data_IF_432102903902
#
_entry.id   IF_432102903902
#
_cell.length_a   1.000
_cell.length_b   1.000
_cell.length_c   1.000
_cell.angle_alpha   90.00
_cell.angle_beta   90.00
_cell.angle_gamma   90.00
#
_symmetry.space_group_name_H-M   'P 1'
#
loop_
_entity.id
_entity.type
_entity.pdbx_description
1 polymer ?
#
# COMPACT_ATOMS: atom_id res chain seq x y z
N UNK A 1 -21.16 9.85 -2.48
CA UNK A 1 -20.11 10.32 -3.42
C UNK A 1 -19.01 9.11 -2.73
N UNK A 2 -18.16 8.46 -4.17
CA UNK A 2 -17.20 7.61 -4.00
C UNK A 2 -15.68 8.26 -3.35
N UNK A 3 -15.49 7.55 -2.56
CA UNK A 3 -14.17 8.07 -1.74
C UNK A 3 -12.84 8.05 -2.72
N UNK A 4 -12.41 9.02 -2.69
CA UNK A 4 -10.73 9.33 -4.02
C UNK A 4 -9.42 8.31 -3.33
N UNK A 5 -9.37 7.43 -3.68
CA UNK A 5 -8.13 7.46 -2.88
C UNK A 5 -6.79 6.81 -3.78
N UNK A 6 -5.26 7.52 -3.54
CA UNK A 6 -4.28 7.17 -4.76
C UNK A 6 -3.77 6.21 -4.08
N UNK A 7 -3.13 5.91 -5.18
CA UNK A 7 -1.76 4.40 -4.65
C UNK A 7 -0.69 5.37 -5.93
N UNK A 8 0.52 5.12 -5.18
CA UNK A 8 1.64 6.27 -5.13
C UNK A 8 3.11 4.88 -5.04
N UNK A 9 3.50 4.63 -6.28
CA UNK A 9 4.56 3.65 -6.41
C UNK A 9 5.90 4.80 -6.74
N UNK A 10 6.23 6.06 -5.95
CA UNK A 10 6.99 6.58 -6.78
C UNK A 10 8.36 6.47 -6.97
N UNK A 11 8.61 6.86 -7.96
CA UNK A 11 10.51 6.79 -8.58
C UNK A 11 11.02 8.17 -8.24
N UNK A 12 12.26 8.32 -8.34
CA UNK A 12 12.98 9.81 -9.05
C UNK A 12 13.30 9.38 -10.32
N UNK A 13 13.17 10.83 -10.62
CA UNK A 13 13.25 10.90 -12.70
C UNK A 13 14.38 12.14 -12.98
N UNK A 14 14.93 12.69 -11.80
CA UNK A 14 15.81 13.76 -12.10
C UNK A 14 17.35 13.08 -12.92
N UNK A 15 17.92 12.23 -12.91
CA UNK A 15 18.87 11.24 -13.34
C UNK A 15 18.39 10.01 -14.11
N UNK A 16 17.19 10.06 -14.63
CA UNK A 16 16.72 9.05 -15.42
C UNK A 16 16.26 8.21 -14.75
N UNK A 17 14.82 7.48 -14.53
CA UNK A 17 14.03 6.31 -13.69
C UNK A 17 14.95 5.27 -12.64
N UNK A 18 14.92 6.10 -11.30
CA UNK A 18 15.55 5.17 -10.17
C UNK A 18 14.85 3.67 -10.17
N UNK A 19 13.56 3.43 -10.71
CA UNK A 19 12.49 2.54 -9.99
C UNK A 19 11.98 2.40 -11.29
N UNK A 20 12.93 1.72 -12.47
CA UNK A 20 11.32 2.22 -13.86
C UNK A 20 10.33 0.28 -13.96
N UNK A 21 10.45 -0.38 -13.07
CA UNK A 21 9.02 -1.52 -12.82
C UNK A 21 7.80 -0.70 -13.01
N UNK A 22 6.56 -1.23 -13.63
CA UNK A 22 5.23 -0.68 -13.21
C UNK A 22 5.16 -0.91 -11.74
N UNK A 23 3.86 -0.14 -11.27
CA UNK A 23 3.44 0.15 -9.62
C UNK A 23 2.31 -0.90 -9.44
N UNK A 24 3.31 -2.22 -9.58
CA UNK A 24 2.05 -3.74 -9.72
C UNK A 24 1.66 -3.98 -8.46
N UNK A 25 2.48 -3.92 -7.49
CA UNK A 25 1.87 -4.31 -6.42
C UNK A 25 0.77 -3.43 -5.88
N UNK A 26 0.97 -2.01 -5.89
CA UNK A 26 0.00 -1.31 -5.87
C UNK A 26 -0.65 -1.60 -6.43
N UNK A 27 -0.97 -1.70 -7.30
CA UNK A 27 -2.46 -2.17 -8.68
C UNK A 27 -2.96 -3.40 -8.01
N UNK A 28 -1.96 -4.54 -7.33
CA UNK A 28 -2.97 -5.53 -6.84
C UNK A 28 -3.80 -5.26 -5.74
N UNK A 29 -2.96 -4.34 -4.81
CA UNK A 29 -4.31 -3.88 -3.64
C UNK A 29 -5.29 -3.00 -4.31
N UNK A 30 -5.21 -2.32 -5.26
CA UNK A 30 -6.37 -1.31 -5.51
C UNK A 30 -7.20 -1.90 -6.50
N UNK A 31 -6.74 -3.28 -7.08
CA UNK A 31 -7.50 -3.82 -8.17
C UNK A 31 -8.59 -4.51 -6.95
N UNK A 32 -8.16 -5.22 -5.83
CA UNK A 32 -8.82 -6.19 -5.20
C UNK A 32 -9.95 -5.59 -3.88
N UNK A 33 -9.22 -3.88 -4.40
CA UNK A 33 -10.22 -2.94 -2.90
C UNK A 33 -11.38 -2.46 -3.87
N UNK A 34 -11.10 -2.43 -5.39
CA UNK A 34 -12.55 -2.14 -5.90
C UNK A 34 -13.31 -3.09 -6.28
N UNK A 35 -12.84 -4.38 -6.10
CA UNK A 35 -13.54 -6.15 -6.69
C UNK A 35 -14.40 -5.84 -4.98
N UNK A 36 -13.69 -5.50 -3.75
CA UNK A 36 -14.27 -5.79 -2.46
C UNK A 36 -15.53 -4.60 -2.20
N UNK A 37 -14.92 -3.46 -2.36
CA UNK A 37 -15.56 -2.37 -1.64
C UNK A 37 -16.45 -1.34 -3.23
N UNK A 38 -16.40 -1.99 -3.99
CA UNK A 38 -17.41 -1.89 -5.72
C UNK A 38 -17.15 0.12 -5.94
N UNK A 39 -18.68 0.42 -5.69
CA UNK A 39 -18.60 1.95 -5.78
C UNK A 39 -18.42 2.82 -5.24
N UNK A 40 -17.99 2.61 -3.83
CA UNK A 40 -17.27 3.37 -2.68
C UNK A 40 -16.13 4.28 -3.23
N UNK A 41 -15.65 3.69 -3.48
CA UNK A 41 -14.27 3.87 -4.19
C UNK A 41 -14.17 4.00 -5.18
N UNK A 42 -12.84 4.91 -5.79
CA UNK A 42 -12.65 5.12 -7.07
C UNK A 42 -10.84 5.47 -6.66
N UNK A 43 -10.00 4.63 -7.94
CA UNK A 43 -8.39 4.77 -7.29
C UNK A 43 -8.21 5.23 -8.29
N UNK A 44 -7.04 5.77 -8.26
CA UNK A 44 -5.95 6.27 -8.87
C UNK A 44 -4.34 5.68 -8.69
N UNK A 45 -3.81 4.82 -9.42
CA UNK A 45 -2.30 5.17 -9.72
C UNK A 45 -1.36 5.53 -10.32
N UNK A 46 -0.12 5.85 -9.24
CA UNK A 46 0.60 7.02 -9.76
C UNK A 46 2.56 6.31 -9.64
N UNK A 47 3.08 6.65 -10.29
CA UNK A 47 4.32 6.56 -10.29
C UNK A 47 5.60 7.47 -10.92
N UNK A 48 5.31 8.68 -11.04
CA UNK A 48 5.89 9.61 -11.41
C UNK A 48 5.52 11.22 -10.61
N UNK A 49 6.34 11.59 -9.76
CA UNK A 49 6.19 12.63 -8.80
C UNK A 49 4.99 13.57 -9.54
N UNK A 50 5.38 14.10 -10.57
CA UNK A 50 4.95 15.35 -11.21
C UNK A 50 3.74 14.96 -11.41
N UNK A 51 3.04 13.54 -11.90
CA UNK A 51 1.65 13.67 -12.37
C UNK A 51 1.22 13.68 -10.62
N UNK A 52 1.30 12.57 -9.57
CA UNK A 52 0.89 12.99 -8.57
C UNK A 52 0.57 14.20 -8.00
N UNK A 53 1.20 14.71 -7.71
CA UNK A 53 1.55 16.20 -7.41
C UNK A 53 0.17 17.10 -7.97
N UNK A 54 0.35 17.20 -9.42
CA UNK A 54 -0.71 17.75 -10.25
C UNK A 54 -1.78 17.01 -9.41
N UNK A 55 -2.11 15.61 -9.35
CA UNK A 55 -3.55 15.23 -9.22
C UNK A 55 -3.75 15.57 -7.41
N UNK A 56 -3.41 15.59 -6.69
CA UNK A 56 -3.32 16.13 -5.05
C UNK A 56 -3.85 17.14 -5.01
N UNK A 57 -3.26 18.18 -6.32
CA UNK A 57 -4.09 19.55 -6.00
C UNK A 57 -5.01 19.61 -6.37
N UNK A 58 -5.62 19.18 -7.51
CA UNK A 58 -7.13 19.02 -8.38
C UNK A 58 -7.99 18.16 -7.48
N UNK A 59 -7.66 16.90 -7.04
CA UNK A 59 -8.56 16.11 -6.83
C UNK A 59 -8.94 15.68 -5.09
N UNK A 60 -7.40 16.25 -4.55
CA UNK A 60 -6.97 16.14 -3.12
C UNK A 60 -7.89 14.80 -2.40
N UNK A 61 -7.47 13.43 -2.83
CA UNK A 61 -8.02 12.44 -2.36
C UNK A 61 -7.56 12.17 -0.82
N UNK A 62 -8.98 11.36 -0.16
CA UNK A 62 -9.02 11.20 1.08
C UNK A 62 -8.11 9.92 1.59
N UNK A 63 -7.52 9.62 0.84
CA UNK A 63 -6.86 8.23 1.60
C UNK A 63 -5.34 8.77 0.32
N UNK A 64 -4.30 8.88 1.08
CA UNK A 64 -3.27 8.11 -0.01
C UNK A 64 -2.48 7.05 0.91
N UNK A 65 -2.17 5.96 -0.38
CA UNK A 65 -1.51 4.52 -0.16
C UNK A 65 -0.28 4.80 -0.77
N UNK A 66 1.03 5.00 -0.45
CA UNK A 66 2.39 4.71 -0.22
C UNK A 66 2.94 2.96 -0.41
N UNK A 67 3.72 3.09 -1.61
CA UNK A 67 4.49 1.69 -1.28
C UNK A 67 6.14 1.99 -0.31
N UNK A 68 6.54 1.13 0.47
CA UNK A 68 7.50 1.36 1.06
C UNK A 68 8.96 0.42 0.40
N UNK A 69 9.51 0.51 -0.15
CA UNK A 69 10.52 0.06 -0.57
C UNK A 69 11.97 1.24 0.08
N UNK A 70 12.96 0.22 0.11
CA UNK A 70 14.34 0.85 0.89
C UNK A 70 14.63 2.13 -0.05
N UNK A 71 14.39 1.68 -1.17
CA UNK A 71 14.66 3.22 -3.09
C UNK A 71 13.91 3.99 -3.34
N UNK A 72 12.67 3.92 -2.50
CA UNK A 72 11.50 5.01 -2.64
C UNK A 72 10.60 5.70 -1.65
N UNK A 73 11.37 4.86 -0.32
CA UNK A 73 10.74 5.30 0.88
C UNK A 73 10.94 7.28 1.07
N UNK A 74 11.94 7.90 0.87
CA UNK A 74 12.12 8.87 1.14
C UNK A 74 11.60 9.91 0.57
N UNK A 75 11.05 9.82 -0.97
CA UNK A 75 10.38 10.43 -1.59
C UNK A 75 8.83 9.88 -0.90
N UNK A 76 8.54 9.09 -0.62
CA UNK A 76 6.97 9.10 -0.74
C UNK A 76 6.66 9.67 1.38
N UNK A 77 7.84 9.60 2.13
CA UNK A 77 8.07 10.37 3.12
C UNK A 77 7.64 11.54 2.76
N UNK A 78 8.46 12.27 2.10
CA UNK A 78 8.25 13.92 1.63
C UNK A 78 7.40 13.76 1.11
N UNK A 79 6.54 13.49 0.37
CA UNK A 79 5.23 13.76 0.17
C UNK A 79 4.46 13.47 1.24
N UNK A 80 4.47 12.63 2.03
CA UNK A 80 3.38 12.42 3.04
C UNK A 80 3.19 14.02 4.23
N UNK A 81 4.77 14.08 4.27
CA UNK A 81 4.88 15.57 5.52
C UNK A 81 4.35 16.78 4.41
N UNK A 82 4.13 16.52 3.23
CA UNK A 82 3.56 18.00 2.57
C UNK A 82 2.26 17.80 2.07
N UNK A 83 1.56 16.62 2.02
CA UNK A 83 0.23 16.30 1.96
C UNK A 83 -0.04 16.27 3.66
N UNK A 84 0.29 16.21 4.60
CA UNK A 84 -0.16 16.49 5.84
C UNK A 84 -0.22 18.11 6.38
N UNK A 85 1.14 18.71 5.76
CA UNK A 85 1.01 20.04 6.00
C UNK A 85 -0.38 21.30 5.06
N UNK A 86 -0.71 20.12 3.64
CA UNK A 86 -1.58 21.35 2.76
C UNK A 86 -2.81 20.86 3.35
N UNK A 87 -3.21 19.28 3.65
CA UNK A 87 -4.19 18.68 4.03
C UNK A 87 -4.47 17.62 5.07
N UNK A 88 -4.54 18.36 5.56
CA UNK A 88 -4.10 17.39 7.11
C UNK A 88 -4.95 16.56 7.11
N UNK A 89 -5.97 16.39 6.83
CA UNK A 89 -7.74 15.86 7.03
C UNK A 89 -7.06 14.50 6.31
N UNK A 90 -6.29 14.38 5.05
CA UNK A 90 -5.80 13.08 4.23
C UNK A 90 -4.77 12.27 4.95
N UNK A 91 -5.36 11.12 4.90
CA UNK A 91 -5.10 10.17 5.63
C UNK A 91 -4.50 9.38 4.61
N UNK A 92 -3.03 8.74 5.90
CA UNK A 92 -2.02 8.56 4.69
C UNK A 92 -1.28 6.99 5.04
N UNK A 93 -1.60 6.38 4.42
CA UNK A 93 -1.27 5.07 4.45
C UNK A 93 -0.39 4.59 3.71
N UNK A 94 0.85 3.65 4.52
CA UNK A 94 2.47 2.93 4.08
C UNK A 94 1.71 1.49 3.54
N UNK A 95 2.49 1.16 2.88
CA UNK A 95 2.53 -0.58 3.24
C UNK A 95 4.04 -1.12 2.36
N UNK A 96 4.28 -2.56 1.90
CA UNK A 96 5.84 -2.59 1.09
C UNK A 96 6.56 -3.57 2.18
N UNK A 97 7.66 -3.93 1.61
CA UNK A 97 8.45 -4.92 2.46
C UNK A 97 9.26 -4.08 3.44
N UNK A 98 10.27 -2.68 2.91
CA UNK A 98 10.77 -2.07 3.86
C UNK A 98 10.02 -1.76 5.38
N UNK A 99 9.84 -2.41 5.76
CA UNK A 99 9.48 -2.02 7.08
C UNK A 99 9.83 -3.15 8.24
N UNK A 100 10.47 -3.01 9.82
CA UNK A 100 10.69 -3.51 10.45
C UNK A 100 10.08 -4.87 11.08
N UNK A 101 10.82 -5.67 11.44
CA UNK A 101 10.29 -6.83 11.67
C UNK A 101 9.70 -7.23 13.29
N UNK A 102 10.57 -6.59 14.21
CA UNK A 102 11.16 -6.26 15.97
C UNK A 102 9.50 -5.11 16.01
N UNK A 103 8.25 -5.27 16.96
CA UNK A 103 7.79 -4.67 17.48
C UNK A 103 8.48 -3.64 18.21
N UNK A 104 9.35 -3.61 18.83
CA UNK A 104 10.14 -2.06 19.39
C UNK A 104 10.59 -1.17 17.98
N UNK A 105 11.34 -1.84 17.08
CA UNK A 105 11.53 -1.06 15.93
C UNK A 105 10.61 -0.71 14.92
N UNK A 106 9.43 -1.48 15.07
CA UNK A 106 8.16 -0.96 14.32
C UNK A 106 7.44 0.28 14.74
N UNK A 107 7.25 0.27 16.21
CA UNK A 107 7.08 1.34 17.56
C UNK A 107 8.01 1.99 16.65
N UNK A 108 9.31 2.28 16.62
CA UNK A 108 10.07 3.52 16.67
C UNK A 108 10.16 3.76 15.16
N UNK A 109 9.44 3.23 14.12
CA UNK A 109 9.71 3.50 13.10
C UNK A 109 8.56 4.11 12.72
N UNK A 110 7.50 3.89 13.47
CA UNK A 110 6.03 4.78 13.53
C UNK A 110 6.40 6.22 14.14
N UNK A 111 6.67 6.28 15.08
CA UNK A 111 7.38 7.32 16.19
C UNK A 111 8.19 8.68 15.07
N UNK A 112 9.03 7.83 14.19
CA UNK A 112 9.76 8.92 13.52
C UNK A 112 9.70 9.42 12.32
N UNK A 113 8.58 8.55 11.79
CA UNK A 113 7.35 9.17 10.52
C UNK A 113 5.94 9.45 10.89
N UNK A 114 6.01 10.44 11.89
CA UNK A 114 4.85 11.15 12.04
C UNK A 114 3.43 11.45 10.92
N UNK A 115 3.95 11.65 9.67
CA UNK A 115 3.35 12.09 8.86
C UNK A 115 2.41 10.09 8.24
N UNK A 116 2.97 8.98 8.76
CA UNK A 116 2.12 7.68 8.47
C UNK A 116 1.07 7.88 9.34
N UNK A 117 -0.34 8.03 9.30
CA UNK A 117 -1.51 7.66 10.13
C UNK A 117 -1.36 6.16 10.23
N UNK A 118 -1.81 5.31 9.17
CA UNK A 118 -1.48 3.44 9.06
C UNK A 118 -0.29 3.14 8.41
N UNK A 119 -0.24 1.98 8.70
CA UNK A 119 1.00 0.94 7.86
C UNK A 119 0.51 -0.35 8.03
N UNK A 120 0.21 -0.86 6.81
CA UNK A 120 -0.04 -2.23 5.98
C UNK A 120 1.06 -3.07 5.81
N UNK A 121 0.82 -4.59 7.06
CA UNK A 121 2.25 -5.09 7.26
C UNK A 121 2.34 -6.24 6.19
N UNK A 122 3.20 -6.98 5.68
CA UNK A 122 2.52 -8.40 4.87
C UNK A 122 1.43 -8.02 3.17
N UNK A 123 1.01 -9.03 3.28
CA UNK A 123 0.11 -8.99 2.08
C UNK A 123 -1.31 -7.68 2.14
N UNK A 124 -1.09 -6.95 1.72
CA UNK A 124 -1.90 -5.40 1.61
C UNK A 124 -3.18 -5.37 0.98
N UNK A 125 -4.05 -6.24 0.47
CA UNK A 125 -5.01 -6.55 0.01
C UNK A 125 -5.90 -6.38 0.62
N UNK A 126 -6.05 -7.34 1.84
CA UNK A 126 -7.36 -7.36 2.51
C UNK A 126 -6.74 -7.00 3.82
N UNK A 127 -5.44 -6.48 4.04
CA UNK A 127 -5.26 -5.44 5.24
C UNK A 127 -5.62 -4.23 4.77
N UNK A 128 -6.01 -3.33 3.66
CA UNK A 128 -6.32 -2.39 3.00
C UNK A 128 -7.61 -2.04 3.11
N UNK A 129 -8.41 -3.23 3.35
CA UNK A 129 -10.08 -3.54 3.11
C UNK A 129 -10.60 -3.11 4.49
N UNK A 130 -9.58 -4.09 5.22
CA UNK A 130 -10.45 -4.00 6.34
C UNK A 130 -10.24 -2.74 7.25
N UNK A 131 -8.83 -2.07 6.97
CA UNK A 131 -8.92 -0.44 7.48
C UNK A 131 -9.37 0.01 6.65
N UNK A 132 -9.61 0.23 5.48
CA UNK A 132 -11.16 1.29 5.12
C UNK A 132 -12.12 0.79 5.79
N UNK A 133 -12.83 -0.41 6.13
CA UNK A 133 -14.20 -0.71 6.66
C UNK A 133 -14.07 0.08 8.11
N UNK A 134 -12.97 -0.08 8.69
CA UNK A 134 -12.91 0.58 9.96
C UNK A 134 -12.71 2.07 9.82
N UNK A 135 -12.07 2.65 8.80
CA UNK A 135 -12.23 4.23 8.75
C UNK A 135 -13.90 4.61 8.09
N UNK A 136 -14.62 3.53 7.70
CA UNK A 136 -15.99 3.74 6.74
C UNK A 136 -16.88 4.35 8.61
N UNK A 137 -16.91 3.25 9.30
CA UNK A 137 -17.32 3.19 10.79
C UNK A 137 -17.17 4.37 11.40
N UNK A 138 -15.83 4.75 10.96
CA UNK A 138 -15.63 6.24 12.47
C UNK A 138 -15.77 7.29 11.10
N UNK A 139 -16.35 7.46 10.08
CA UNK A 139 -16.54 8.67 9.15
C UNK A 139 -15.62 9.42 8.71
N UNK A 140 -14.34 8.44 8.49
CA UNK A 140 -12.90 8.87 8.35
C UNK A 140 -12.64 10.11 9.25
N UNK A 141 -12.99 9.61 10.18
CA UNK A 141 -11.92 10.51 11.22
C UNK A 141 -10.79 9.61 11.72
N UNK A 142 -9.63 9.65 11.90
CA UNK A 142 -8.38 8.65 12.07
C UNK A 142 -8.45 9.53 13.72
N UNK A 143 -8.54 10.61 14.33
CA UNK A 143 -8.64 10.36 15.25
C UNK A 143 -9.40 9.39 16.16
N UNK A 144 -10.69 9.46 16.03
CA UNK A 144 -11.70 8.90 16.62
C UNK A 144 -11.42 7.43 16.73
N UNK A 145 -11.31 7.01 15.48
CA UNK A 145 -10.36 5.75 15.35
C UNK A 145 -9.35 5.26 16.00
N UNK A 146 -8.19 5.95 15.94
CA UNK A 146 -6.64 5.73 16.64
C UNK A 146 -7.19 5.93 18.64
N UNK A 147 -8.35 6.42 18.90
CA UNK A 147 -8.75 6.62 20.11
C UNK A 147 -9.40 5.55 20.91
N UNK A 148 -10.50 4.88 19.67
CA UNK A 148 -11.21 3.89 19.81
C UNK A 148 -9.89 2.75 20.23
N UNK A 149 -8.62 2.82 19.71
CA UNK A 149 -7.51 1.41 20.01
C UNK A 149 -8.29 0.38 18.62
N UNK A 150 -9.31 0.22 17.79
CA UNK A 150 -9.79 -0.27 17.08
C UNK A 150 -8.80 -1.09 16.46
N UNK A 151 -8.30 -2.26 16.80
CA UNK A 151 -7.07 -3.26 15.58
C UNK A 151 -7.94 -3.51 14.30
N UNK A 152 -6.68 -3.55 13.41
CA UNK A 152 -7.41 -4.25 11.82
C UNK A 152 -6.67 -5.22 11.56
N UNK A 153 -6.67 -5.74 11.08
CA UNK A 153 -5.89 -7.10 10.72
C UNK A 153 -4.86 -6.82 9.95
N UNK A 154 -2.98 -6.90 9.77
CA UNK A 154 -2.16 -6.37 9.21
C UNK A 154 -1.67 -5.30 9.40
N UNK A 155 -3.07 -4.06 10.15
CA UNK A 155 -2.58 -3.27 10.40
C UNK A 155 -1.83 -2.45 11.49
N UNK A 156 -0.67 -1.40 11.84
CA UNK A 156 -0.51 -1.08 12.45
C UNK A 156 -0.23 0.21 12.83
N UNK A 157 -0.69 1.37 13.79
CA UNK A 157 -0.62 2.77 13.86
C UNK A 157 0.10 3.11 15.46
N UNK A 158 0.24 4.14 15.66
CA UNK A 158 0.28 5.15 17.02
C UNK A 158 -1.34 5.95 17.18
N UNK A 159 -1.42 5.52 18.82
CA UNK A 159 -2.09 6.43 19.45
C UNK A 159 -1.12 7.22 20.39
N UNK A 160 -1.09 8.50 20.41
CA UNK A 160 0.05 8.86 20.86
C UNK A 160 1.14 8.30 21.84
N UNK A 161 1.64 7.69 22.34
CA UNK A 161 2.72 6.63 22.41
C UNK A 161 2.64 4.92 22.29
N UNK A 162 1.30 4.98 22.29
CA UNK A 162 1.28 3.58 22.28
C UNK A 162 0.92 2.86 20.90
N UNK A 163 1.51 1.66 20.67
CA UNK A 163 1.81 1.20 19.61
C UNK A 163 0.79 -0.12 19.33
N UNK A 164 -0.42 0.50 18.23
CA UNK A 164 -1.56 -0.63 18.18
C UNK A 164 -1.17 -1.16 16.97
N UNK A 165 -1.58 -3.33 16.94
CA UNK A 165 -1.30 -3.60 15.64
C UNK A 165 -2.01 -4.95 15.62
N UNK A 166 -2.73 -5.03 14.60
CA UNK A 166 -3.33 -5.82 14.46
C UNK A 166 -3.05 -7.33 13.96
N UNK A 167 -4.31 -8.21 14.37
CA UNK A 167 -3.55 -9.92 14.10
C UNK A 167 -2.53 -9.40 12.26
N UNK A 168 -1.69 -11.07 12.55
CA UNK A 168 -1.10 -11.18 11.26
C UNK A 168 -2.16 -12.05 10.75
N UNK A 169 -2.80 -11.65 9.56
CA UNK A 169 -3.87 -12.10 8.49
C UNK A 169 -3.18 -13.11 7.94
N UNK A 170 -4.06 -14.68 7.20
CA UNK A 170 -3.41 -15.52 6.70
C UNK A 170 -3.53 -15.02 5.45
N UNK A 171 -2.50 -15.20 4.47
CA UNK A 171 -1.93 -15.20 3.40
C UNK A 171 -3.54 -15.63 2.12
N UNK A 172 -3.46 -14.67 1.40
CA UNK A 172 -4.46 -15.35 0.27
C UNK A 172 -3.95 -16.50 -0.51
N UNK A 173 -4.46 -17.54 -0.69
CA UNK A 173 -4.53 -19.04 -0.97
C UNK A 173 -4.71 -19.02 -2.58
N UNK A 174 -5.84 -18.44 -2.90
CA UNK A 174 -6.46 -18.41 -3.91
C UNK A 174 -6.13 -17.03 -4.68
N UNK A 175 -4.94 -17.07 -5.73
CA UNK A 175 -4.69 -15.78 -5.96
C UNK A 175 -5.50 -14.99 -7.12
N UNK A 176 -6.22 -15.76 -7.87
CA UNK A 176 -6.72 -15.28 -8.81
C UNK A 176 -7.81 -15.09 -7.93
N UNK A 177 -8.51 -14.66 -6.65
CA UNK A 177 -9.12 -13.68 -5.74
C UNK A 177 -9.01 -11.96 -6.37
N UNK A 178 -7.70 -12.23 -6.77
CA UNK A 178 -7.11 -10.29 -6.49
C UNK A 178 -7.24 -10.10 -8.16
N UNK A 179 -8.05 -9.39 -8.90
CA UNK A 179 -8.23 -9.12 -10.07
C UNK A 179 -7.36 -8.27 -10.75
N UNK A 180 -6.82 -8.78 -12.02
CA UNK A 180 -5.96 -8.43 -12.92
C UNK A 180 -5.65 -6.76 -12.72
N UNK A 181 -4.60 -5.90 -12.47
CA UNK A 181 -4.94 -4.88 -12.92
C UNK A 181 -4.35 -4.04 -14.21
N UNK A 182 -3.92 -5.93 -15.00
CA UNK A 182 -3.78 -5.47 -16.34
C UNK A 182 -5.09 -5.62 -17.34
N UNK A 183 -6.05 -6.56 -17.20
CA UNK A 183 -7.15 -6.44 -17.84
C UNK A 183 -7.97 -6.21 -16.74
N UNK A 184 -8.00 -4.65 -16.32
CA UNK A 184 -8.76 -3.96 -15.94
C UNK A 184 -8.59 -2.91 -16.48
N UNK A 185 -7.60 -2.59 -16.93
CA UNK A 185 -6.76 -1.28 -17.63
C UNK A 185 -6.02 0.18 -16.64
N UNK A 186 -5.98 -0.67 -15.73
CA UNK A 186 -5.37 -0.01 -14.50
C UNK A 186 -3.92 0.44 -14.67
N UNK A 187 -2.89 0.08 -15.30
CA UNK A 187 -2.34 0.03 -15.79
C UNK A 187 -1.90 0.63 -17.17
N UNK A 188 -2.29 0.70 -17.90
CA UNK A 188 -2.17 1.18 -19.43
C UNK A 188 -1.74 2.50 -19.72
N UNK A 189 -1.75 3.27 -18.90
CA UNK A 189 -0.93 4.92 -18.65
C UNK A 189 0.56 4.22 -18.53
N UNK A 190 1.09 3.32 -18.06
CA UNK A 190 2.11 3.01 -17.73
C UNK A 190 3.31 2.10 -18.73
N UNK A 191 2.69 2.11 -20.00
CA UNK A 191 3.15 1.84 -21.40
C UNK A 191 3.69 2.56 -21.91
N UNK A 192 4.32 3.70 -21.54
CA UNK A 192 4.72 5.42 -21.82
C UNK A 192 6.12 4.44 -22.25
N UNK A 193 6.87 3.35 -22.86
CA UNK A 193 8.23 2.83 -23.14
C UNK A 193 9.28 3.09 -22.21
N UNK A 194 8.96 3.82 -20.56
CA UNK A 194 9.95 4.34 -19.92
C UNK A 194 10.00 3.17 -18.69
N UNK A 195 8.73 2.81 -18.73
CA UNK A 195 8.55 1.44 -17.50
C UNK A 195 8.34 0.05 -18.05
N UNK A 196 9.04 -0.62 -17.02
CA UNK A 196 9.36 -2.15 -17.92
C UNK A 196 7.76 -2.88 -17.12
N UNK A 197 7.20 -3.72 -17.85
CA UNK A 197 6.00 -3.96 -17.16
C UNK A 197 5.99 -5.56 -16.20
N UNK A 198 5.71 -5.48 -15.32
CA UNK A 198 5.98 -6.33 -14.20
C UNK A 198 4.86 -7.34 -14.05
N UNK A 199 5.42 -8.57 -14.00
CA UNK A 199 3.81 -9.85 -13.73
C UNK A 199 4.20 -10.34 -12.70
N UNK A 200 3.55 -11.15 -11.42
CA UNK A 200 3.99 -11.84 -10.71
C UNK A 200 3.12 -13.09 -10.79
N UNK A 201 3.61 -14.27 -10.92
CA UNK A 201 3.06 -16.03 -11.09
C UNK A 201 3.20 -16.26 -9.85
N UNK A 202 3.64 -16.35 -8.81
CA UNK A 202 3.30 -17.18 -7.73
C UNK A 202 3.82 -15.81 -6.52
N UNK A 203 3.85 -16.04 -5.33
CA UNK A 203 3.66 -15.59 -3.80
C UNK A 203 4.29 -16.60 -2.99
N UNK A 204 5.43 -15.93 -2.42
CA UNK A 204 6.12 -17.43 -1.32
C UNK A 204 7.18 -17.79 -2.00
N UNK A 205 8.11 -18.09 -0.78
CA UNK A 205 9.50 -18.33 -1.26
C UNK A 205 9.76 -20.07 -0.10
N UNK A 206 10.19 -21.05 -0.41
CA UNK A 206 10.36 -22.35 0.15
C UNK A 206 11.48 -21.95 1.33
N UNK A 207 12.30 -21.39 0.30
CA UNK A 207 13.79 -20.93 1.24
C UNK A 207 14.21 -19.99 2.50
N UNK A 208 14.34 -20.52 3.40
CA UNK A 208 14.62 -19.85 4.92
C UNK A 208 15.94 -18.94 4.72
N UNK A 209 15.89 -18.41 4.23
CA UNK A 209 17.52 -16.91 4.06
C UNK A 209 17.58 -16.38 5.31
N UNK A 210 18.46 -16.00 5.94
CA UNK A 210 18.62 -15.73 7.25
C UNK A 210 18.26 -14.07 7.02
N UNK A 211 18.96 -13.45 5.88
CA UNK A 211 19.37 -12.07 5.31
C UNK A 211 17.63 -11.65 4.44
N UNK A 212 16.76 -12.70 4.26
CA UNK A 212 15.84 -12.03 3.30
C UNK A 212 14.87 -12.02 4.13
N UNK A 213 13.65 -11.20 3.67
CA UNK A 213 12.13 -10.47 4.10
C UNK A 213 11.22 -11.56 4.04
N UNK A 214 11.65 -12.39 3.09
CA UNK A 214 10.19 -13.49 2.44
C UNK A 214 11.19 -15.57 3.31
N UNK A 215 12.41 -14.83 3.92
CA UNK A 215 12.91 -16.25 4.54
C UNK A 215 12.09 -16.79 5.89
N UNK A 216 11.03 -16.29 6.20
CA UNK A 216 10.51 -16.08 7.43
C UNK A 216 8.82 -17.85 7.08
N UNK A 217 8.53 -17.67 8.20
CA UNK A 217 7.90 -18.96 8.26
C UNK A 217 6.48 -18.47 7.44
N UNK A 218 5.97 -16.86 7.68
CA UNK A 218 4.65 -16.51 6.98
C UNK A 218 4.74 -16.77 5.51
N UNK A 219 6.23 -17.12 4.81
CA UNK A 219 6.27 -16.90 3.18
C UNK A 219 6.63 -17.86 2.99
N UNK A 220 6.68 -19.27 3.52
CA UNK A 220 7.30 -20.12 3.26
C UNK A 220 6.39 -21.31 2.40
N UNK A 221 5.15 -20.84 2.16
CA UNK A 221 4.33 -21.81 1.65
C UNK A 221 3.99 -21.10 0.56
N UNK A 222 4.15 -21.20 -0.98
CA UNK A 222 4.05 -21.21 -2.50
C UNK A 222 2.48 -21.04 -2.79
N UNK A 223 2.02 -19.89 -2.94
CA UNK A 223 0.56 -19.81 -3.87
C UNK A 223 0.79 -18.97 -5.22
N UNK A 224 0.02 -19.64 -6.45
CA UNK A 224 0.45 -19.47 -7.85
C UNK A 224 -0.92 -19.11 -8.41
N UNK A 225 -1.10 -17.81 -9.43
CA UNK A 225 -1.87 -17.43 -9.88
C UNK A 225 -2.62 -18.94 -10.78
N UNK A 226 -3.20 -18.83 -11.31
CA UNK A 226 -4.08 -20.12 -12.46
C UNK A 226 -2.87 -19.61 -13.78
N UNK A 227 -3.45 -20.70 -14.65
CA UNK A 227 -2.53 -20.55 -15.58
C UNK A 227 -2.64 -19.54 -16.91
N UNK A 228 -4.36 -19.60 -16.52
CA UNK A 228 -5.29 -19.36 -17.41
C UNK A 228 -5.23 -16.95 -17.26
N UNK A 229 -4.77 -17.20 -15.51
CA UNK A 229 -4.53 -16.38 -15.40
C UNK A 229 -3.37 -15.21 -15.71
N UNK A 230 -2.14 -16.12 -15.84
CA UNK A 230 -1.27 -15.52 -16.19
C UNK A 230 -1.12 -15.33 -17.74
N UNK A 231 -1.61 -16.43 -18.66
CA UNK A 231 -1.49 -16.08 -20.27
C UNK A 231 -2.48 -14.55 -20.56
#
# INVERSE_FOLDING_TARGET
>A
MSIQISFADLTYVNQGISSNSFPFGAALVASYAKKKLGNKIQTELFKYPDDFKNHLENIKPKIVCFTNYSWTFDISNEFSKRIKKKFPNTIIVFGGPNYPNEVYTQKKFLSSYRAIDFYIKGEGEIGFVNLFKNLEKFSFNVESLKKSKTKSGNCHYLFEDEFIAGETLPRIENLDDIPSPYLSGSLDKFFDKLLTPTIQTIRGCPFKCTFCQEGKDYFTKIYKFSRERVK
#
